data_IF_712138731510
#
_entry.id   IF_712138731510
#
_cell.length_a   1.000
_cell.length_b   1.000
_cell.length_c   1.000
_cell.angle_alpha   90.00
_cell.angle_beta   90.00
_cell.angle_gamma   90.00
#
_symmetry.space_group_name_H-M   'P 1'
#
loop_
_entity.id
_entity.type
_entity.pdbx_description
1 polymer ?
#
# COMPACT_ATOMS: atom_id res chain seq x y z
N UNK A 1 -34.00 12.91 0.24
CA UNK A 1 -33.39 12.19 0.99
C UNK A 1 -33.18 10.72 0.80
N UNK A 2 -33.67 10.04 -0.03
CA UNK A 2 -33.41 8.30 -0.67
C UNK A 2 -32.12 8.04 -1.45
N UNK A 3 -32.49 9.32 -2.43
CA UNK A 3 -31.01 8.71 -3.72
C UNK A 3 -29.73 9.39 -3.22
N UNK A 4 -29.22 9.79 -2.42
CA UNK A 4 -27.89 10.63 -1.44
C UNK A 4 -27.41 9.68 -0.63
N UNK A 5 -28.30 8.64 -0.22
CA UNK A 5 -27.65 7.23 1.07
C UNK A 5 -27.29 6.24 0.07
N UNK A 6 -27.97 5.95 -1.28
CA UNK A 6 -27.45 5.38 -2.28
C UNK A 6 -26.25 5.29 -2.89
N UNK A 7 -25.89 6.77 -2.84
CA UNK A 7 -24.46 6.94 -3.61
C UNK A 7 -23.89 6.91 -2.97
N UNK A 8 -23.79 6.81 -1.23
CA UNK A 8 -22.97 6.96 -0.43
C UNK A 8 -22.18 5.20 -0.08
N UNK A 9 -23.50 4.49 0.02
CA UNK A 9 -23.19 2.87 0.08
C UNK A 9 -23.23 2.77 -1.20
N UNK A 10 -22.82 2.52 -2.32
CA UNK A 10 -22.52 2.36 -3.65
C UNK A 10 -20.79 2.65 -3.37
N UNK A 11 -19.74 3.65 -2.46
CA UNK A 11 -18.60 4.01 -2.74
C UNK A 11 -17.85 3.22 -1.62
N UNK A 12 -18.55 2.73 -0.79
CA UNK A 12 -18.36 2.10 0.52
C UNK A 12 -18.49 0.36 0.20
N UNK A 13 -19.34 0.33 -0.82
CA UNK A 13 -19.48 -1.21 -1.39
C UNK A 13 -18.22 -1.45 -1.88
N UNK A 14 -17.71 -2.66 -1.12
CA UNK A 14 -16.82 -3.54 -1.88
C UNK A 14 -17.20 -4.36 -2.71
N UNK A 15 -17.02 -4.45 -4.03
CA UNK A 15 -17.53 -5.25 -4.94
C UNK A 15 -18.04 -6.63 -4.06
N UNK A 16 -19.41 -7.11 -3.73
CA UNK A 16 -19.92 -8.03 -3.36
C UNK A 16 -20.08 -8.59 -4.42
N UNK A 17 -18.83 -9.42 -5.08
CA UNK A 17 -18.34 -10.57 -5.71
C UNK A 17 -18.17 -11.92 -4.15
N UNK A 18 -18.72 -12.27 -4.48
CA UNK A 18 -18.64 -13.86 -3.95
C UNK A 18 -17.56 -14.70 -4.45
N UNK A 19 -16.41 -14.18 -4.51
CA UNK A 19 -14.93 -14.33 -4.83
C UNK A 19 -14.32 -14.96 -3.35
N UNK A 20 -13.62 -16.20 -3.63
CA UNK A 20 -12.40 -16.80 -3.03
C UNK A 20 -11.70 -15.70 -1.99
N UNK A 21 -11.06 -14.39 -2.76
CA UNK A 21 -10.77 -13.28 -1.65
C UNK A 21 -11.14 -12.78 -1.13
N UNK A 22 -12.73 -12.67 -1.43
CA UNK A 22 -13.65 -11.99 -0.58
C UNK A 22 -13.74 -12.16 0.88
N UNK A 23 -13.90 -13.88 0.85
CA UNK A 23 -14.27 -14.58 1.97
C UNK A 23 -13.12 -15.14 3.29
N UNK A 24 -11.95 -14.69 2.51
CA UNK A 24 -10.66 -14.76 3.62
C UNK A 24 -10.54 -13.99 4.52
N UNK A 25 -10.52 -14.07 5.78
CA UNK A 25 -10.30 -12.87 6.71
C UNK A 25 -9.26 -12.00 6.68
N UNK A 26 -9.74 -10.49 7.44
CA UNK A 26 -8.59 -9.89 7.09
C UNK A 26 -7.33 -9.57 7.72
N UNK A 27 -7.16 -10.42 8.65
CA UNK A 27 -6.06 -11.23 8.74
C UNK A 27 -5.09 -11.91 8.36
N UNK A 28 -5.42 -12.61 6.87
CA UNK A 28 -4.95 -13.64 6.32
C UNK A 28 -4.55 -12.14 4.91
N UNK A 29 -4.92 -11.32 4.80
CA UNK A 29 -4.75 -10.38 3.62
C UNK A 29 -3.66 -9.64 4.04
N UNK A 30 -3.78 -9.41 5.48
CA UNK A 30 -2.66 -8.45 5.73
C UNK A 30 -1.46 -9.29 5.62
N UNK A 31 -1.28 -10.65 6.25
CA UNK A 31 -0.32 -11.16 6.61
C UNK A 31 0.53 -11.36 5.57
N UNK A 32 -0.64 -11.86 4.34
CA UNK A 32 -0.22 -12.22 2.99
C UNK A 32 0.54 -10.95 2.09
N UNK A 33 -0.22 -9.87 2.24
CA UNK A 33 0.79 -8.44 1.97
C UNK A 33 1.55 -8.07 2.27
N UNK A 34 1.75 -8.42 3.69
CA UNK A 34 3.50 -8.02 4.85
C UNK A 34 4.31 -8.87 4.06
N UNK A 35 4.16 -10.65 4.02
CA UNK A 35 4.57 -11.19 3.23
C UNK A 35 5.26 -11.02 2.09
N UNK A 36 4.39 -10.67 1.47
CA UNK A 36 4.51 -10.29 0.01
C UNK A 36 5.77 -9.89 -0.48
N UNK A 37 5.49 -8.31 0.33
CA UNK A 37 6.18 -7.20 0.67
C UNK A 37 7.91 -7.63 1.09
N UNK A 38 7.64 -8.62 2.22
CA UNK A 38 9.11 -8.93 2.48
C UNK A 38 10.28 -9.34 1.18
N UNK A 39 9.29 -10.47 0.72
CA UNK A 39 9.51 -11.46 -0.49
C UNK A 39 10.42 -10.86 -2.04
N UNK A 40 9.22 -9.43 -1.86
CA UNK A 40 9.84 -8.26 -2.84
C UNK A 40 10.88 -7.69 -2.56
N UNK A 41 11.61 -7.47 -0.97
CA UNK A 41 12.69 -6.76 -0.77
C UNK A 41 14.10 -7.73 -1.00
N UNK A 42 13.81 -8.57 -0.43
CA UNK A 42 15.13 -9.82 -0.34
C UNK A 42 14.95 -10.70 -2.22
N UNK A 43 13.86 -10.19 -2.84
CA UNK A 43 14.46 -11.40 -4.33
C UNK A 43 15.16 -10.03 -5.07
N UNK A 44 16.16 -10.13 -5.63
CA UNK A 44 17.24 -9.20 -6.91
C UNK A 44 17.17 -9.93 -8.13
N UNK A 45 16.65 -10.72 -8.07
CA UNK A 45 16.78 -11.57 -9.54
C UNK A 45 15.53 -11.37 -10.77
N UNK A 46 15.85 -10.68 -11.21
CA UNK A 46 14.95 -10.36 -12.90
C UNK A 46 13.74 -11.16 -12.64
N UNK A 47 14.24 -12.47 -13.07
CA UNK A 47 13.37 -14.04 -13.66
C UNK A 47 12.81 -14.06 -12.24
N UNK A 48 12.75 -14.22 -11.07
CA UNK A 48 11.96 -14.25 -9.96
C UNK A 48 11.17 -13.29 -9.74
N UNK A 49 11.65 -11.98 -10.19
CA UNK A 49 10.52 -10.55 -9.69
C UNK A 49 9.42 -10.97 -10.95
N UNK A 50 9.96 -11.38 -11.84
CA UNK A 50 8.86 -11.56 -13.41
C UNK A 50 8.12 -12.53 -12.87
N UNK A 51 8.38 -13.60 -12.64
CA UNK A 51 7.29 -14.54 -12.01
C UNK A 51 6.11 -14.15 -11.19
N UNK A 52 6.74 -13.53 -9.85
CA UNK A 52 6.31 -12.51 -8.39
C UNK A 52 5.43 -11.67 -9.63
N UNK A 53 5.69 -10.71 -10.56
CA UNK A 53 4.86 -9.90 -11.12
C UNK A 53 3.45 -10.54 -11.68
N UNK A 54 3.82 -11.44 -12.31
CA UNK A 54 2.77 -12.18 -12.82
C UNK A 54 1.99 -12.89 -12.12
N UNK A 55 2.25 -13.47 -10.75
CA UNK A 55 1.34 -14.21 -9.56
C UNK A 55 0.71 -13.37 -9.05
N UNK A 56 1.23 -11.99 -9.13
CA UNK A 56 0.31 -10.74 -8.69
C UNK A 56 -0.70 -10.28 -9.48
N UNK A 57 -0.52 -10.32 -10.99
CA UNK A 57 -1.58 -9.94 -12.64
C UNK A 57 -2.35 -11.68 -12.39
N UNK A 58 -1.88 -12.65 -11.88
CA UNK A 58 -2.95 -13.96 -11.75
C UNK A 58 -3.95 -14.05 -11.17
N UNK A 59 -3.72 -13.63 -10.15
CA UNK A 59 -4.35 -12.97 -8.36
C UNK A 59 -6.08 -12.08 -8.57
N UNK A 60 -5.08 -11.00 -9.52
CA UNK A 60 -6.46 -10.15 -9.83
C UNK A 60 -7.35 -10.93 -11.16
N UNK A 61 -6.74 -11.50 -11.81
CA UNK A 61 -7.74 -12.69 -12.80
C UNK A 61 -8.71 -13.44 -11.63
N UNK A 62 -8.12 -13.92 -10.84
CA UNK A 62 -8.69 -14.71 -10.09
C UNK A 62 -9.43 -14.18 -9.17
N UNK A 63 -9.30 -13.11 -8.74
CA UNK A 63 -10.54 -12.49 -7.83
C UNK A 63 -11.57 -11.94 -8.04
N UNK A 64 -11.28 -12.20 -10.31
CA UNK A 64 -12.61 -11.50 -11.08
C UNK A 64 -13.04 -10.13 -10.99
N UNK A 65 -11.69 -9.14 -10.98
CA UNK A 65 -11.83 -7.88 -10.74
C UNK A 65 -12.47 -7.18 -12.00
N UNK A 66 -13.45 -6.13 -11.66
CA UNK A 66 -14.10 -5.62 -13.30
C UNK A 66 -12.98 -4.90 -13.58
N UNK A 67 -13.41 -4.90 -14.88
CA UNK A 67 -12.66 -4.16 -16.10
C UNK A 67 -12.22 -2.93 -15.79
N UNK A 68 -12.68 -2.30 -15.40
CA UNK A 68 -12.83 -0.48 -15.55
C UNK A 68 -11.59 -0.45 -14.70
N UNK A 69 -11.45 -1.45 -13.22
CA UNK A 69 -10.57 -1.63 -12.26
C UNK A 69 -9.39 -1.62 -12.94
N UNK A 70 -9.15 -2.83 -13.89
CA UNK A 70 -7.79 -2.78 -14.83
C UNK A 70 -7.37 -2.04 -15.38
N UNK A 71 -8.27 -0.73 -15.77
CA UNK A 71 -7.57 0.62 -16.53
C UNK A 71 -7.16 1.17 -15.23
N UNK A 72 -7.67 0.81 -14.01
CA UNK A 72 -6.81 1.50 -12.92
C UNK A 72 -5.41 1.43 -12.43
N UNK A 73 -5.32 0.06 -12.50
CA UNK A 73 -4.45 -0.72 -12.27
C UNK A 73 -2.85 -0.68 -13.64
N UNK A 74 -3.42 -0.60 -14.89
CA UNK A 74 -2.65 -0.54 -15.99
C UNK A 74 -1.92 0.93 -16.01
N UNK A 75 -2.59 2.16 -15.67
CA UNK A 75 -2.31 3.37 -15.31
C UNK A 75 -1.32 3.33 -14.49
N UNK A 76 -1.47 3.06 -13.27
CA UNK A 76 -0.08 2.70 -12.15
C UNK A 76 0.84 1.87 -12.59
N UNK A 77 0.73 0.79 -13.43
CA UNK A 77 2.01 -0.40 -14.01
C UNK A 77 2.79 0.70 -14.84
N UNK A 78 1.93 1.69 -15.93
CA UNK A 78 2.35 2.05 -16.68
C UNK A 78 3.22 3.48 -16.46
N UNK A 79 2.81 3.92 -15.17
CA UNK A 79 3.38 5.38 -14.34
C UNK A 79 4.69 4.94 -13.71
N UNK A 80 4.36 3.49 -12.73
CA UNK A 80 5.19 2.98 -11.89
C UNK A 80 6.23 2.43 -12.38
N UNK A 81 6.23 1.77 -13.66
CA UNK A 81 7.27 1.41 -14.85
C UNK A 81 8.16 2.32 -15.11
N UNK A 82 7.08 3.47 -15.83
CA UNK A 82 7.63 4.37 -16.53
C UNK A 82 8.88 5.87 -15.34
N UNK A 83 8.19 5.64 -14.69
CA UNK A 83 8.78 6.61 -13.48
C UNK A 83 10.26 6.29 -13.02
N UNK A 84 9.96 5.01 -12.75
CA UNK A 84 11.22 4.25 -11.50
C UNK A 84 12.26 3.98 -13.17
N UNK A 85 12.19 3.66 -14.55
CA UNK A 85 13.10 3.67 -15.64
C UNK A 85 13.44 4.88 -15.49
N UNK A 86 12.60 6.08 -16.13
CA UNK A 86 13.25 7.59 -16.54
C UNK A 86 13.98 8.12 -15.10
N UNK A 87 13.87 7.95 -13.91
CA UNK A 87 14.73 8.05 -12.57
C UNK A 87 16.01 7.83 -12.79
N UNK A 88 16.32 5.98 -12.81
CA UNK A 88 17.34 5.61 -12.85
C UNK A 88 18.28 5.41 -13.90
N UNK A 89 17.78 6.13 -15.17
CA UNK A 89 18.26 5.93 -16.59
C UNK A 89 18.96 7.18 -16.29
N UNK A 90 18.70 8.43 -15.75
CA UNK A 90 19.02 9.90 -15.50
C UNK A 90 20.14 9.81 -14.54
N UNK A 91 19.67 9.21 -13.23
CA UNK A 91 20.50 9.57 -12.51
C UNK A 91 21.14 7.91 -11.96
N UNK A 92 21.65 6.85 -12.58
CA UNK A 92 21.77 6.27 -11.75
C UNK A 92 23.25 6.71 -11.82
N UNK A 93 24.00 6.23 -10.35
CA UNK A 93 25.35 6.58 -10.11
C UNK A 93 26.16 5.07 -9.64
N UNK A 94 25.81 4.05 -9.85
CA UNK A 94 26.78 2.75 -9.37
C UNK A 94 27.90 2.72 -10.99
N UNK A 95 28.90 1.91 -10.75
CA UNK A 95 29.91 1.32 -11.43
C UNK A 95 29.75 0.27 -11.99
N UNK A 96 30.13 -0.15 -13.08
CA UNK A 96 29.95 0.20 -14.50
C UNK A 96 29.11 1.20 -14.92
N UNK A 97 29.26 2.68 -15.68
CA UNK A 97 28.52 3.19 -16.67
C UNK A 97 28.31 3.40 -18.37
N UNK A 98 28.01 2.60 -18.55
CA UNK A 98 27.64 3.40 -19.92
C UNK A 98 26.58 3.93 -20.80
N UNK A 99 27.47 5.50 -20.80
CA UNK A 99 26.43 6.13 -21.53
C UNK A 99 25.89 5.63 -22.77
N UNK A 100 24.45 6.13 -23.08
CA UNK A 100 24.33 5.21 -24.56
C UNK A 100 23.76 6.68 -25.45
N UNK A 101 23.11 7.76 -24.79
CA UNK A 101 22.50 9.20 -25.32
C UNK A 101 23.46 10.23 -24.29
N UNK A 102 23.53 11.51 -24.96
CA UNK A 102 23.72 12.81 -24.36
C UNK A 102 22.46 13.32 -24.37
N UNK A 103 21.99 13.82 -23.62
CA UNK A 103 20.73 14.21 -23.39
C UNK A 103 21.10 16.25 -23.36
N UNK A 104 21.85 16.64 -22.56
CA UNK A 104 22.96 17.44 -22.17
C UNK A 104 24.17 17.79 -22.26
N UNK A 105 24.31 18.50 -23.01
CA UNK A 105 26.13 18.76 -22.76
C UNK A 105 26.44 19.52 -21.77
N UNK A 106 27.83 19.35 -21.75
CA UNK A 106 28.05 20.08 -19.94
C UNK A 106 28.64 21.32 -20.16
N UNK A 107 28.81 21.81 -21.51
CA UNK A 107 29.05 23.06 -22.42
C UNK A 107 27.25 24.18 -22.01
N UNK A 108 26.28 23.63 -21.38
CA UNK A 108 25.34 24.29 -21.31
C UNK A 108 25.84 25.32 -20.15
N UNK A 109 25.22 26.48 -20.50
CA UNK A 109 25.73 27.66 -19.74
C UNK A 109 24.69 27.57 -17.97
N UNK A 110 23.99 26.97 -17.62
CA UNK A 110 23.04 26.99 -16.40
C UNK A 110 23.00 25.13 -16.27
N UNK A 111 22.13 24.84 -16.78
CA UNK A 111 22.06 23.20 -16.66
C UNK A 111 23.10 21.98 -16.65
N UNK A 112 23.88 22.65 -17.94
CA UNK A 112 25.47 21.97 -17.77
C UNK A 112 26.80 22.01 -16.02
N UNK A 113 26.43 23.15 -15.38
CA UNK A 113 26.76 23.46 -14.32
C UNK A 113 26.45 22.72 -13.29
N UNK A 114 25.27 22.36 -13.34
CA UNK A 114 24.79 21.96 -12.45
C UNK A 114 24.57 20.31 -12.25
N UNK A 115 24.69 19.56 -13.13
CA UNK A 115 24.50 18.34 -13.66
C UNK A 115 25.45 17.55 -14.21
N UNK A 116 26.70 17.91 -14.93
CA UNK A 116 27.87 17.71 -15.08
C UNK A 116 27.58 17.30 -16.61
N UNK A 117 26.46 17.51 -17.09
CA UNK A 117 25.31 16.45 -18.29
C UNK A 117 24.98 15.69 -17.74
N UNK A 118 23.48 15.52 -18.71
CA UNK A 118 22.71 14.59 -18.25
C UNK A 118 22.98 13.18 -19.64
N UNK A 119 23.09 12.21 -18.77
CA UNK A 119 23.29 11.02 -20.16
C UNK A 119 22.74 9.80 -19.60
N UNK A 120 21.90 9.08 -20.39
CA UNK A 120 21.01 7.65 -20.21
C UNK A 120 22.11 6.84 -20.44
N UNK A 121 22.00 5.93 -18.91
CA UNK A 121 22.92 4.90 -19.06
C UNK A 121 21.91 3.37 -19.36
N UNK A 122 22.41 2.63 -20.12
CA UNK A 122 22.17 1.41 -19.87
C UNK A 122 21.64 0.63 -19.15
N UNK A 123 22.75 0.60 -17.90
CA UNK A 123 22.45 -0.16 -16.70
C UNK A 123 21.47 0.27 -16.00
N UNK A 124 21.40 2.03 -15.64
CA UNK A 124 19.97 2.43 -15.00
C UNK A 124 18.97 2.43 -15.65
N UNK A 125 18.76 1.94 -17.20
CA UNK A 125 17.64 1.64 -17.38
C UNK A 125 17.40 0.02 -17.36
N UNK A 126 18.11 -1.13 -17.26
CA UNK A 126 17.74 -2.37 -16.60
C UNK A 126 17.86 -2.11 -14.99
N UNK A 127 18.01 -1.72 -14.39
CA UNK A 127 18.05 -1.59 -12.70
C UNK A 127 16.67 -0.95 -12.52
N UNK A 128 16.60 0.21 -13.22
CA UNK A 128 15.25 0.94 -13.65
C UNK A 128 13.98 0.23 -13.48
N UNK A 129 14.11 -0.90 -15.17
CA UNK A 129 13.03 -1.83 -14.61
C UNK A 129 12.85 -2.89 -13.64
N UNK A 130 13.96 -3.40 -13.30
CA UNK A 130 14.09 -4.46 -11.94
C UNK A 130 13.36 -3.45 -10.81
N UNK A 131 13.81 -2.31 -10.72
CA UNK A 131 13.17 -1.76 -9.56
C UNK A 131 11.61 -1.42 -9.88
N UNK A 132 11.50 -0.73 -10.88
CA UNK A 132 10.07 -0.74 -11.52
C UNK A 132 8.90 -1.75 -11.19
N UNK A 133 9.56 -2.94 -11.48
CA UNK A 133 8.61 -4.32 -11.77
C UNK A 133 8.70 -5.08 -10.11
N UNK A 134 9.42 -4.53 -9.10
CA UNK A 134 9.26 -4.56 -7.39
C UNK A 134 8.11 -3.41 -6.83
N UNK A 135 8.00 -2.32 -7.50
CA UNK A 135 7.29 -1.44 -7.05
C UNK A 135 5.93 -1.69 -7.64
N UNK A 136 5.69 -2.24 -8.70
CA UNK A 136 4.41 -2.22 -9.02
C UNK A 136 3.53 -3.73 -8.93
N UNK A 137 4.46 -4.39 -8.77
CA UNK A 137 4.46 -6.02 -7.98
C UNK A 137 3.36 -5.57 -6.78
N UNK A 138 4.32 -5.00 -6.06
CA UNK A 138 3.97 -4.22 -4.95
C UNK A 138 2.45 -3.14 -4.77
N UNK A 139 2.11 -2.79 -5.32
CA UNK A 139 1.19 -1.56 -5.69
C UNK A 139 -0.10 -2.53 -6.69
N UNK A 140 0.35 -3.43 -7.34
CA UNK A 140 -0.80 -4.54 -7.63
C UNK A 140 -1.41 -5.51 -6.75
N UNK A 141 -0.88 -5.95 -5.71
CA UNK A 141 -0.90 -6.79 -4.50
C UNK A 141 -1.91 -5.87 -3.51
N UNK A 142 -0.78 -4.73 -3.53
CA UNK A 142 -2.12 -3.61 -2.37
C UNK A 142 -3.63 -3.84 -2.93
N UNK A 143 -3.61 -3.01 -4.24
CA UNK A 143 -5.01 -2.85 -4.61
C UNK A 143 -5.86 -4.14 -4.86
N UNK A 144 -5.05 -4.87 -5.21
CA UNK A 144 -6.44 -6.26 -4.69
C UNK A 144 -6.75 -6.02 -3.68
N UNK A 145 -5.90 -6.00 -2.36
CA UNK A 145 -6.50 -5.91 -1.03
C UNK A 145 -7.31 -5.16 -0.69
N UNK A 146 -7.01 -3.82 -1.03
CA UNK A 146 -8.23 -2.52 -0.94
C UNK A 146 -9.43 -3.06 -1.94
N UNK A 147 -9.36 -3.43 -2.55
CA UNK A 147 -10.85 -3.36 -3.90
C UNK A 147 -11.41 -4.79 -3.39
N UNK A 148 -10.86 -5.94 -2.86
CA UNK A 148 -10.75 -7.42 -1.97
C UNK A 148 -11.93 -7.18 -0.64
N UNK A 149 -11.58 -5.94 0.36
CA UNK A 149 -11.20 -6.20 1.53
C UNK A 149 -12.35 -4.95 1.94
N UNK A 150 -13.54 -5.22 2.84
CA UNK A 150 -13.88 -4.21 3.63
C UNK A 150 -13.04 -3.38 4.45
N UNK A 151 -12.53 -2.56 4.60
CA UNK A 151 -12.09 -1.61 5.63
C UNK A 151 -12.29 -1.88 7.36
N UNK A 152 -13.45 -2.63 7.29
CA UNK A 152 -13.62 -2.85 8.72
C UNK A 152 -13.40 -4.19 9.01
N UNK A 153 -13.22 -4.74 7.72
CA UNK A 153 -12.62 -6.42 8.27
C UNK A 153 -11.29 -6.49 8.67
N UNK A 154 -10.78 -5.24 7.58
CA UNK A 154 -9.29 -5.69 7.72
C UNK A 154 -8.85 -4.81 9.42
N UNK A 155 -9.75 -4.15 9.85
CA UNK A 155 -9.10 -3.47 11.29
C UNK A 155 -9.85 -4.48 12.16
N UNK A 156 -10.77 -5.49 12.28
CA UNK A 156 -11.31 -6.73 12.93
C UNK A 156 -10.01 -7.43 13.10
N UNK A 157 -9.24 -7.23 11.69
CA UNK A 157 -8.10 -8.29 11.49
C UNK A 157 -7.18 -7.84 12.92
N UNK A 158 -6.64 -6.18 12.10
CA UNK A 158 -5.56 -5.62 12.76
C UNK A 158 -6.04 -5.74 14.44
N UNK A 159 -6.99 -5.49 14.85
CA UNK A 159 -7.41 -5.46 16.35
C UNK A 159 -7.13 -6.52 17.13
N UNK A 160 -7.34 -7.86 16.55
CA UNK A 160 -6.76 -9.29 16.93
C UNK A 160 -5.49 -9.55 17.06
N UNK A 161 -4.89 -8.55 15.95
CA UNK A 161 -3.17 -9.24 17.13
C UNK A 161 -2.34 -8.30 17.63
N UNK A 162 -3.34 -8.53 19.32
CA UNK A 162 -2.83 -8.20 20.11
C UNK A 162 -2.66 -6.46 20.68
N UNK A 163 -3.74 -5.99 19.60
CA UNK A 163 -3.33 -4.34 20.03
C UNK A 163 -4.27 -4.79 21.40
N UNK A 164 -4.01 -3.11 22.16
CA UNK A 164 -4.45 -2.95 23.34
C UNK A 164 -6.18 -2.39 23.14
N UNK A 165 -7.24 -3.22 23.90
CA UNK A 165 -8.43 -2.74 23.67
C UNK A 165 -8.74 -1.02 23.25
N UNK A 166 -7.79 -0.32 23.94
CA UNK A 166 -7.90 1.04 23.61
C UNK A 166 -8.07 1.93 22.32
N UNK A 167 -6.75 1.23 21.57
CA UNK A 167 -6.43 1.48 20.38
C UNK A 167 -7.44 0.64 19.52
N UNK A 168 -7.93 -0.58 19.77
CA UNK A 168 -8.87 -1.12 18.68
C UNK A 168 -9.80 -0.32 18.96
N UNK A 169 -10.43 0.29 19.65
CA UNK A 169 -11.48 1.00 19.97
C UNK A 169 -11.62 2.40 19.31
N UNK A 170 -9.83 2.91 19.86
CA UNK A 170 -10.06 4.17 18.89
C UNK A 170 -9.97 3.89 17.06
N UNK A 171 -9.62 2.99 16.71
CA UNK A 171 -9.84 3.14 15.09
C UNK A 171 -10.72 2.64 14.61
N UNK A 172 -11.53 1.75 15.04
CA UNK A 172 -12.72 0.95 14.69
C UNK A 172 -13.71 1.79 15.01
N UNK A 173 -13.42 3.31 15.95
CA UNK A 173 -14.53 4.78 16.27
C UNK A 173 -13.92 5.31 15.41
N UNK A 174 -12.85 5.62 14.55
CA UNK A 174 -12.41 6.63 14.04
C UNK A 174 -12.99 6.42 12.49
N UNK A 175 -12.66 5.05 11.93
CA UNK A 175 -13.35 4.42 10.65
C UNK A 175 -15.50 4.67 10.62
N UNK A 176 -15.51 4.56 11.93
CA UNK A 176 -16.95 4.77 11.42
C UNK A 176 -17.51 6.21 11.34
N UNK A 177 -16.88 6.60 12.11
CA UNK A 177 -17.05 8.50 12.01
C UNK A 177 -16.55 9.21 10.72
N UNK A 178 -15.45 8.55 10.09
CA UNK A 178 -14.75 9.13 8.56
C UNK A 178 -16.46 9.45 8.06
N UNK A 179 -17.14 8.78 7.34
CA UNK A 179 -18.25 8.83 6.38
C UNK A 179 -19.23 10.12 7.04
N UNK A 180 -19.19 10.11 8.54
CA UNK A 180 -20.72 10.72 8.71
C UNK A 180 -19.83 12.53 9.00
N UNK A 181 -18.23 12.68 8.99
CA UNK A 181 -17.77 13.61 8.80
C UNK A 181 -17.23 14.11 7.58
N UNK A 182 -17.31 13.31 6.68
CA UNK A 182 -17.26 13.61 5.29
C UNK A 182 -18.71 14.20 5.06
N UNK A 183 -19.56 13.69 5.12
CA UNK A 183 -21.39 14.27 4.96
C UNK A 183 -20.98 15.65 5.88
N UNK A 184 -20.75 15.81 7.05
CA UNK A 184 -20.73 17.12 7.66
C UNK A 184 -19.72 18.31 6.63
N UNK A 185 -18.57 17.50 6.35
CA UNK A 185 -17.84 18.39 5.64
C UNK A 185 -18.58 19.30 4.49
N UNK A 186 -19.04 18.29 3.59
CA UNK A 186 -20.01 18.65 2.48
C UNK A 186 -21.02 19.87 2.79
N UNK A 187 -21.90 19.18 4.06
CA UNK A 187 -23.03 20.23 4.32
C UNK A 187 -22.01 22.37 4.60
N UNK A 188 -20.76 21.92 5.10
CA UNK A 188 -20.14 23.41 5.82
C UNK A 188 -19.64 23.76 4.37
N UNK A 189 -19.01 23.11 3.30
CA UNK A 189 -19.24 23.50 2.07
C UNK A 189 -20.58 24.07 1.10
N UNK A 190 -21.05 23.74 1.33
CA UNK A 190 -22.55 23.96 0.64
C UNK A 190 -22.84 25.41 0.96
N UNK A 191 -22.89 25.03 2.93
CA UNK A 191 -22.86 26.69 3.07
C UNK A 191 -22.01 27.71 2.88
N UNK A 192 -20.80 27.85 2.94
CA UNK A 192 -20.05 28.53 2.47
C UNK A 192 -19.73 28.72 0.84
N UNK A 193 -20.44 28.31 -0.35
CA UNK A 193 -20.74 28.45 -0.92
C UNK A 193 -21.89 29.16 -1.49
N UNK A 194 -22.86 29.05 -0.80
CA UNK A 194 -24.31 29.92 -0.46
C UNK A 194 -23.75 31.27 0.04
N UNK A 195 -22.98 31.61 0.94
CA UNK A 195 -22.40 32.53 1.29
C UNK A 195 -21.44 33.32 0.60
N UNK A 196 -21.31 32.82 -0.18
CA UNK A 196 -19.94 33.45 -0.81
C UNK A 196 -20.23 34.17 -2.54
N UNK A 197 -21.45 34.15 -2.45
CA UNK A 197 -22.42 34.75 -4.00
C UNK A 197 -21.77 34.53 -4.92
N UNK A 198 -21.62 33.24 -5.35
CA UNK A 198 -21.52 32.41 -7.04
C UNK A 198 -20.00 32.89 -7.85
N UNK A 199 -19.21 33.03 -7.16
CA UNK A 199 -17.75 33.43 -7.74
C UNK A 199 -17.13 32.11 -7.49
N UNK A 200 -17.27 30.88 -9.08
CA UNK A 200 -17.10 29.69 -8.75
C UNK A 200 -15.64 29.78 -9.14
N UNK A 201 -14.95 29.67 -8.39
CA UNK A 201 -13.26 29.53 -8.44
C UNK A 201 -12.85 28.62 -7.51
N UNK A 202 -12.80 27.47 -8.10
CA UNK A 202 -12.01 25.93 -7.83
C UNK A 202 -10.34 26.65 -6.82
N UNK A 203 -9.67 27.97 -7.42
CA UNK A 203 -8.87 28.01 -6.80
C UNK A 203 -8.82 28.59 -5.05
N UNK A 204 -10.24 28.98 -5.23
CA UNK A 204 -10.91 29.44 -3.32
C UNK A 204 -10.92 28.20 -2.28
N UNK A 205 -11.16 26.76 -2.77
CA UNK A 205 -11.47 26.05 -1.52
C UNK A 205 -10.42 25.81 -0.61
N UNK A 206 -8.61 26.07 -1.24
CA UNK A 206 -7.45 26.28 -0.39
C UNK A 206 -8.04 27.17 0.50
N UNK A 207 -7.95 28.64 0.14
CA UNK A 207 -8.39 29.74 0.89
C UNK A 207 -9.68 29.49 1.91
N UNK A 208 -10.68 28.84 1.79
CA UNK A 208 -11.25 28.62 2.77
C UNK A 208 -11.30 27.73 3.50
N UNK A 209 -10.25 26.73 3.45
CA UNK A 209 -9.63 25.48 4.12
C UNK A 209 -9.80 25.93 5.68
N UNK A 210 -9.27 26.94 6.30
CA UNK A 210 -9.88 27.50 7.72
C UNK A 210 -11.32 27.22 7.82
N UNK A 211 -12.20 27.85 7.13
CA UNK A 211 -13.65 28.46 8.01
C UNK A 211 -14.01 26.94 7.07
N UNK A 212 -13.27 25.70 6.96
CA UNK A 212 -14.18 24.46 6.78
C UNK A 212 -13.36 24.16 8.45
N UNK A 213 -12.54 24.05 8.47
CA UNK A 213 -11.81 23.03 9.74
C UNK A 213 -12.37 22.99 10.82
N UNK A 214 -12.69 24.88 11.19
CA UNK A 214 -13.03 25.01 12.40
C UNK A 214 -13.99 24.59 12.68
N UNK A 215 -15.35 25.05 12.29
CA UNK A 215 -16.93 24.12 12.88
C UNK A 215 -16.75 22.52 12.47
N UNK A 216 -15.76 21.87 12.08
CA UNK A 216 -15.86 20.23 11.91
C UNK A 216 -14.90 20.32 13.21
N UNK A 217 -13.63 20.57 13.03
CA UNK A 217 -13.11 20.23 14.87
C UNK A 217 -14.08 20.56 15.89
N UNK A 218 -15.01 21.67 16.06
CA UNK A 218 -15.76 21.95 16.99
C UNK A 218 -16.54 21.06 17.33
N UNK A 219 -17.47 20.53 16.04
CA UNK A 219 -18.13 19.84 16.36
C UNK A 219 -17.63 18.09 16.37
N UNK A 220 -15.94 17.61 16.00
CA UNK A 220 -15.48 16.48 16.67
C UNK A 220 -15.60 16.31 17.78
N UNK A 221 -14.38 17.60 18.61
CA UNK A 221 -14.54 17.79 20.32
C UNK A 221 -16.04 17.46 21.26
N UNK A 222 -16.75 18.47 20.50
CA UNK A 222 -18.25 18.11 21.36
C UNK A 222 -18.49 16.45 21.06
N UNK A 223 -18.66 15.81 20.05
CA UNK A 223 -18.88 14.21 19.80
C UNK A 223 -17.78 13.15 20.50
N UNK A 224 -16.72 13.72 20.68
CA UNK A 224 -15.56 13.00 21.40
C UNK A 224 -15.83 13.17 22.72
N UNK A 225 -16.45 14.10 23.63
CA UNK A 225 -16.45 14.21 24.95
C UNK A 225 -17.56 13.38 25.03
N UNK A 226 -19.27 13.18 24.15
CA UNK A 226 -19.89 12.77 24.15
C UNK A 226 -19.88 11.01 24.29
N UNK A 227 -19.20 10.87 23.42
CA UNK A 227 -18.32 9.44 23.45
C UNK A 227 -17.91 8.97 24.53
N UNK A 228 -16.91 9.88 25.21
CA UNK A 228 -15.85 9.56 26.23
C UNK A 228 -17.08 9.24 27.18
N UNK A 229 -17.75 9.89 27.45
CA UNK A 229 -19.27 10.24 28.70
C UNK A 229 -19.89 8.52 28.65
N UNK A 230 -20.11 8.45 27.61
CA UNK A 230 -21.03 7.02 27.07
C UNK A 230 -20.02 5.78 27.34
N UNK A 231 -18.60 5.80 26.65
CA UNK A 231 -17.81 4.34 26.85
C UNK A 231 -17.63 4.69 28.88
N UNK A 232 -17.15 5.52 29.15
CA UNK A 232 -17.09 5.66 30.71
C UNK A 232 -18.34 4.72 31.15
N UNK A 233 -19.66 5.40 30.98
CA UNK A 233 -20.67 4.77 32.02
C UNK A 233 -21.40 3.16 31.43
N UNK A 234 -20.58 2.88 30.30
CA UNK A 234 -20.73 1.24 29.68
C UNK A 234 -19.56 0.80 30.81
N UNK A 235 -18.61 1.17 31.61
CA UNK A 235 -17.65 0.57 32.18
C UNK A 235 -16.83 -0.29 30.84
N UNK A 236 -16.65 0.40 29.37
CA UNK A 236 -16.21 -0.71 28.43
C UNK A 236 -14.23 -1.06 28.62
N UNK A 237 -14.07 -0.19 29.41
CA UNK A 237 -12.52 -0.14 29.91
C UNK A 237 -12.32 -1.45 31.40
N UNK A 238 -13.30 -1.73 31.63
CA UNK A 238 -13.55 -2.84 32.76
C UNK A 238 -14.09 -4.37 32.41
N UNK A 239 -14.48 -4.28 30.70
CA UNK A 239 -14.70 -5.57 30.57
C UNK A 239 -13.72 -6.15 30.07
N UNK A 240 -13.84 -6.93 30.67
CA UNK A 240 -12.61 -8.35 30.14
C UNK A 240 -12.65 -8.43 28.89
N UNK A 241 -11.73 -8.35 28.19
CA UNK A 241 -11.29 -8.96 26.78
C UNK A 241 -12.11 -9.60 25.96
N UNK A 242 -12.69 -8.95 24.76
CA UNK A 242 -13.95 -9.20 23.52
C UNK A 242 -12.96 -10.38 23.39
N UNK A 243 -13.80 -11.85 23.31
CA UNK A 243 -13.88 -12.79 22.58
C UNK A 243 -13.00 -12.52 21.24
N UNK A 244 -11.61 -13.17 20.85
CA UNK A 244 -10.96 -12.60 19.38
C UNK A 244 -11.78 -14.39 19.04
N UNK A 245 -12.21 -14.04 17.57
CA UNK A 245 -12.97 -14.39 16.49
C UNK A 245 -11.92 -15.57 16.47
N UNK A 246 -12.23 -16.80 16.74
CA UNK A 246 -11.12 -17.84 15.83
C UNK A 246 -10.37 -17.76 14.87
N UNK A 247 -9.13 -17.54 14.35
CA UNK A 247 -8.77 -17.73 13.00
C UNK A 247 -8.95 -19.34 12.73
N UNK A 248 -9.28 -19.25 11.14
CA UNK A 248 -9.53 -20.53 10.84
C UNK A 248 -8.44 -21.52 10.99
N UNK A 249 -8.05 -22.39 10.91
CA UNK A 249 -7.30 -23.51 11.10
C UNK A 249 -6.38 -23.37 9.52
N UNK A 250 -7.05 -23.66 8.44
CA UNK A 250 -6.45 -23.23 7.13
C UNK A 250 -5.72 -22.39 7.03
N UNK A 251 -6.46 -20.85 7.15
CA UNK A 251 -5.60 -19.43 6.61
C UNK A 251 -4.48 -19.67 7.76
N UNK A 252 -4.52 -20.13 9.02
CA UNK A 252 -3.39 -20.02 9.39
C UNK A 252 -1.94 -20.86 9.20
N UNK A 253 -2.36 -22.20 8.70
CA UNK A 253 -1.57 -22.94 7.89
C UNK A 253 -0.69 -22.41 6.37
N UNK A 254 -1.63 -21.65 6.01
CA UNK A 254 -1.17 -20.66 4.79
C UNK A 254 -0.35 -19.49 4.92
N UNK A 255 -0.66 -18.83 6.07
CA UNK A 255 0.11 -18.06 7.20
C UNK A 255 1.62 -18.54 7.26
N UNK A 256 1.37 -19.71 8.41
CA UNK A 256 2.98 -19.90 8.17
C UNK A 256 3.79 -20.67 7.57
N UNK A 257 3.17 -21.30 6.29
CA UNK A 257 3.87 -22.00 5.16
C UNK A 257 4.49 -20.84 4.53
N UNK A 258 3.98 -19.73 4.06
CA UNK A 258 4.25 -18.61 3.46
C UNK A 258 5.77 -17.53 4.26
N UNK A 259 5.42 -17.21 5.46
CA UNK A 259 6.28 -16.89 6.54
C UNK A 259 7.52 -18.16 6.70
N UNK A 260 7.37 -19.44 6.74
CA UNK A 260 8.38 -20.21 6.62
C UNK A 260 9.49 -20.47 5.30
N UNK A 261 8.94 -19.83 3.54
CA UNK A 261 9.44 -19.69 3.11
C UNK A 261 10.16 -18.64 2.85
N UNK A 262 9.54 -17.61 3.21
CA UNK A 262 10.36 -16.02 3.94
C UNK A 262 11.89 -16.24 3.93
N UNK A 263 11.51 -16.57 5.31
CA UNK A 263 12.04 -17.03 6.59
C UNK A 263 13.23 -17.84 5.73
N UNK A 264 13.01 -18.96 5.33
CA UNK A 264 14.40 -19.74 4.36
C UNK A 264 15.16 -18.86 3.03
N UNK A 265 14.07 -18.70 2.94
CA UNK A 265 14.83 -17.17 1.66
C UNK A 265 15.65 -16.44 2.20
N UNK A 266 15.02 -15.66 3.05
CA UNK A 266 16.06 -14.45 4.32
C UNK A 266 17.43 -15.34 4.65
N UNK A 267 17.17 -15.88 5.21
CA UNK A 267 18.40 -16.92 6.05
C UNK A 267 19.37 -17.26 4.69
N UNK A 268 18.94 -18.29 3.61
CA UNK A 268 19.52 -18.23 2.67
C UNK A 268 20.87 -16.73 1.71
N UNK A 269 19.56 -15.59 1.85
CA UNK A 269 20.53 -14.32 1.86
C UNK A 269 21.24 -14.08 2.70
N UNK A 270 21.18 -14.25 3.58
CA UNK A 270 22.50 -14.00 4.69
C UNK A 270 23.22 -14.44 4.80
N UNK A 271 23.32 -16.09 4.77
CA UNK A 271 24.33 -16.71 4.54
C UNK A 271 25.61 -16.40 3.07
N UNK A 272 24.45 -16.27 2.19
CA UNK A 272 25.11 -15.78 0.99
C UNK A 272 25.80 -14.71 1.23
N UNK A 273 25.35 -13.70 1.64
CA UNK A 273 25.76 -12.38 2.57
C UNK A 273 27.31 -12.18 3.21
N UNK A 274 27.39 -13.15 4.36
CA UNK A 274 28.53 -13.57 5.06
C UNK A 274 29.75 -14.43 4.25
N UNK A 275 29.06 -15.38 3.10
CA UNK A 275 29.83 -16.14 2.44
C UNK A 275 30.70 -14.84 1.38
N UNK A 276 30.32 -13.59 0.88
CA UNK A 276 30.82 -12.36 0.34
C UNK A 276 32.01 -12.12 1.29
N UNK A 277 32.31 -11.96 2.68
CA UNK A 277 32.95 -11.23 3.75
C UNK A 277 33.54 -12.31 4.18
N UNK A 278 33.81 -13.46 3.31
CA UNK A 278 35.06 -14.76 3.87
C UNK A 278 34.86 -15.57 4.50
N UNK A 279 33.13 -15.53 5.08
CA UNK A 279 32.66 -16.51 6.08
C UNK A 279 32.14 -17.68 5.00
N UNK A 280 32.79 -18.82 4.78
CA UNK A 280 32.42 -19.41 4.24
C UNK A 280 32.31 -21.02 4.68
N UNK A 281 30.78 -21.64 4.56
CA UNK A 281 30.33 -22.73 4.79
C UNK A 281 30.39 -23.72 3.84
N UNK A 282 31.26 -24.31 3.69
CA UNK A 282 31.32 -25.56 2.48
C UNK A 282 30.44 -26.33 2.23
N UNK A 283 29.85 -27.01 3.44
CA UNK A 283 29.00 -28.01 3.58
C UNK A 283 27.52 -27.19 2.68
N UNK A 284 27.07 -26.01 2.56
CA UNK A 284 26.53 -25.14 2.72
C UNK A 284 26.60 -24.57 0.82
N UNK A 285 27.50 -25.27 -0.05
CA UNK A 285 27.57 -24.73 -1.68
C UNK A 285 26.27 -24.94 -2.57
N UNK A 286 25.51 -25.79 -2.20
CA UNK A 286 24.18 -26.16 -3.31
C UNK A 286 23.52 -24.68 -3.14
N UNK A 287 23.03 -24.21 -1.48
CA UNK A 287 22.59 -22.98 -1.29
C UNK A 287 23.02 -22.25 -2.06
N UNK A 288 24.19 -21.57 -2.29
CA UNK A 288 25.01 -20.52 -2.21
C UNK A 288 24.69 -20.54 -3.84
N UNK A 289 24.70 -21.63 -4.63
CA UNK A 289 24.69 -21.82 -6.50
C UNK A 289 23.34 -21.48 -6.03
N UNK A 290 21.97 -21.47 -5.53
CA UNK A 290 20.55 -21.70 -5.22
C UNK A 290 20.20 -19.97 -5.22
N UNK A 291 21.00 -19.27 -4.13
CA UNK A 291 20.40 -18.16 -3.82
C UNK A 291 21.12 -17.93 -5.24
N UNK A 292 22.20 -17.65 -5.71
CA UNK A 292 22.95 -16.68 -6.96
C UNK A 292 22.04 -16.80 -7.60
N UNK A 293 21.32 -17.85 -8.19
CA UNK A 293 20.38 -18.46 -9.56
C UNK A 293 19.06 -17.80 -9.42
N UNK A 294 18.13 -17.36 -7.89
CA UNK A 294 16.69 -17.67 -7.61
C UNK A 294 16.76 -16.37 -6.83
N UNK A 295 17.35 -15.99 -6.11
CA UNK A 295 17.14 -14.53 -4.77
C UNK A 295 17.98 -13.34 -5.49
#
# INVERSE_FOLDING_TARGET
MGSEMCIRDRLWEGTNNDTFFSRLDGRTKLCVLFLFALIMVIVDNPRTLFILFSISIALHIAAGTPVYKWKVLAVFILFGLWGSVASQALFFAQNPRTPILMLISPTFPVLGALTDGLYIYQEGIVYGAIQGMRSVSMIALGLLVCWTSDPRQLLKGLSSWRLSPQISFMLVTAIRFFPVLAAEAGEVIIALQLRSHGNKGRTRIIQHLPYIVKPLLARCIRRSQTLALSVVSRGLFLAKQQSYEIWDLREKIVCLFLMGIITAAGISKLMYALSQQGIYFGALRIVYDWTKLYL
#
